data_IF_953647778894
#
_entry.id   IF_953647778894
#
_cell.length_a   1.000
_cell.length_b   1.000
_cell.length_c   1.000
_cell.angle_alpha   90.00
_cell.angle_beta   90.00
_cell.angle_gamma   90.00
#
_symmetry.space_group_name_H-M   'P 1'
#
loop_
_entity.id
_entity.type
_entity.pdbx_description
1 polymer ?
#
# COMPACT_ATOMS: atom_id res chain seq x y z
N UNK A 1 11.27 7.40 6.24
CA UNK A 1 11.13 8.90 6.59
C UNK A 1 11.97 8.89 7.90
N UNK A 2 12.54 9.35 8.61
CA UNK A 2 12.84 9.35 10.36
C UNK A 2 12.84 10.84 10.89
N UNK A 3 12.49 10.29 12.17
CA UNK A 3 12.53 11.39 13.39
C UNK A 3 13.38 11.64 14.19
N UNK A 4 13.77 12.37 15.07
CA UNK A 4 14.47 12.86 16.04
C UNK A 4 13.81 13.69 17.21
N UNK A 5 13.89 13.30 18.25
CA UNK A 5 13.23 13.44 19.63
C UNK A 5 14.27 14.09 20.33
N UNK A 6 14.45 15.35 20.73
CA UNK A 6 15.88 15.98 21.24
C UNK A 6 16.73 16.00 20.51
N UNK A 7 16.78 16.02 19.36
CA UNK A 7 18.14 15.86 18.67
C UNK A 7 19.27 14.43 18.49
N UNK A 8 18.34 13.26 19.34
CA UNK A 8 19.02 12.39 19.16
C UNK A 8 19.23 11.71 18.16
N UNK A 9 19.30 10.40 17.94
CA UNK A 9 19.64 9.14 17.09
C UNK A 9 18.47 9.17 16.11
N UNK A 10 18.03 8.70 15.00
CA UNK A 10 17.28 8.60 13.94
C UNK A 10 16.57 7.51 14.71
N UNK A 11 15.29 7.66 14.84
CA UNK A 11 14.21 6.75 15.08
C UNK A 11 13.29 6.61 13.38
N UNK A 12 12.85 5.36 13.10
CA UNK A 12 11.81 5.39 11.88
C UNK A 12 10.59 6.60 12.24
N UNK A 13 9.89 7.03 11.93
CA UNK A 13 8.76 7.77 12.28
C UNK A 13 7.48 7.25 11.88
N UNK A 14 7.27 6.00 12.09
CA UNK A 14 6.55 4.90 12.47
C UNK A 14 6.29 4.36 13.99
N UNK A 15 7.91 4.23 14.27
CA UNK A 15 7.85 4.13 15.87
C UNK A 15 7.41 5.39 16.86
N UNK A 16 7.21 6.68 16.44
CA UNK A 16 6.74 7.28 17.12
C UNK A 16 5.01 6.96 16.46
N UNK A 17 4.46 6.66 15.76
CA UNK A 17 3.59 6.87 15.21
C UNK A 17 2.54 5.73 16.42
N UNK A 18 3.26 4.75 16.25
CA UNK A 18 2.99 3.04 17.02
C UNK A 18 3.06 3.71 18.59
N UNK A 19 4.27 4.36 18.98
CA UNK A 19 3.95 5.10 20.68
C UNK A 19 2.81 5.58 21.03
N UNK A 20 2.15 6.37 19.81
CA UNK A 20 0.91 7.49 20.33
C UNK A 20 -0.35 6.04 20.14
N UNK A 21 -0.34 4.61 19.97
CA UNK A 21 -1.11 4.00 19.70
C UNK A 21 -1.73 3.79 18.34
N UNK A 22 -1.32 4.23 17.03
CA UNK A 22 -1.70 3.61 15.80
C UNK A 22 -0.90 1.88 15.71
N UNK A 23 -1.70 1.01 15.33
CA UNK A 23 -0.93 -0.03 14.32
C UNK A 23 -0.81 0.52 13.05
N UNK A 24 -0.02 -0.93 12.15
CA UNK A 24 0.55 -0.29 11.00
C UNK A 24 -0.37 -0.03 10.11
N UNK A 25 -1.80 -0.92 10.06
CA UNK A 25 -3.09 -0.54 9.13
C UNK A 25 -3.04 0.59 8.90
N UNK A 26 -3.60 1.16 10.63
CA UNK A 26 -4.24 2.45 10.63
C UNK A 26 -2.70 4.01 10.08
N UNK A 27 -1.63 3.18 10.34
CA UNK A 27 -0.81 3.77 10.18
C UNK A 27 -0.45 3.89 8.23
N UNK A 28 -0.57 2.97 7.73
CA UNK A 28 -1.01 2.99 6.35
C UNK A 28 -2.25 3.88 5.69
N UNK A 29 -3.26 3.52 6.08
CA UNK A 29 -4.92 4.40 6.31
C UNK A 29 -4.66 5.87 6.41
N UNK A 30 -3.98 6.29 7.22
CA UNK A 30 -3.35 7.86 7.77
C UNK A 30 -2.97 8.50 6.80
N UNK A 31 -1.76 7.59 5.71
CA UNK A 31 -1.08 8.57 5.07
C UNK A 31 -1.37 8.27 3.27
N UNK A 32 -2.07 7.07 2.62
CA UNK A 32 -2.69 6.53 1.70
C UNK A 32 -4.03 6.37 1.48
N UNK A 33 -4.72 6.53 0.17
CA UNK A 33 -5.81 5.87 -0.11
C UNK A 33 -5.75 4.63 -0.69
N UNK A 34 -6.54 4.23 -0.76
CA UNK A 34 -7.21 2.73 -1.06
C UNK A 34 -8.01 2.43 -2.19
N UNK A 35 -7.64 1.48 -3.15
CA UNK A 35 -8.35 0.61 -4.24
C UNK A 35 -8.39 -1.02 -4.15
N UNK A 36 -9.46 -0.96 -4.38
CA UNK A 36 -9.67 -2.64 -4.54
C UNK A 36 -9.83 -3.04 -5.68
N UNK A 37 -8.55 -4.10 -5.81
CA UNK A 37 -8.78 -4.87 -7.24
C UNK A 37 -9.31 -6.20 -7.02
N UNK A 38 -10.41 -6.30 -8.04
CA UNK A 38 -11.05 -7.24 -8.26
C UNK A 38 -10.35 -8.51 -9.11
N UNK A 39 -10.20 -9.90 -9.18
CA UNK A 39 -10.14 -10.68 -9.60
C UNK A 39 -11.12 -10.98 -10.93
N UNK A 40 -10.81 -11.15 -12.23
CA UNK A 40 -11.43 -11.47 -13.47
C UNK A 40 -10.80 -12.52 -13.81
N UNK A 41 -11.25 -13.83 -14.02
CA UNK A 41 -10.95 -15.02 -15.00
C UNK A 41 -9.30 -15.15 -14.71
N UNK A 42 -8.32 -14.59 -15.35
CA UNK A 42 -7.14 -14.83 -15.62
C UNK A 42 -6.10 -13.26 -15.15
N UNK A 43 -7.59 -12.17 -15.12
CA UNK A 43 -6.60 -11.14 -14.99
C UNK A 43 -7.16 -10.00 -13.78
N UNK A 44 -7.01 -9.16 -13.83
CA UNK A 44 -7.97 -8.18 -13.04
C UNK A 44 -8.59 -6.92 -13.26
N UNK A 45 -9.66 -6.72 -12.79
CA UNK A 45 -10.69 -5.53 -12.82
C UNK A 45 -10.23 -4.34 -11.49
N UNK A 46 -8.93 -3.26 -12.12
CA UNK A 46 -8.76 -2.43 -11.34
C UNK A 46 -9.37 -1.06 -11.20
N UNK A 47 -9.20 -0.30 -10.12
CA UNK A 47 -10.44 1.32 -10.94
C UNK A 47 -9.42 1.81 -11.64
N UNK A 48 -9.82 2.36 -12.85
CA UNK A 48 -9.76 3.82 -13.85
C UNK A 48 -9.50 4.96 -12.57
N UNK A 49 -8.17 5.24 -12.66
CA UNK A 49 -7.29 6.13 -11.76
C UNK A 49 -6.51 7.48 -12.96
N UNK A 50 -7.51 8.28 -13.47
CA UNK A 50 -6.87 9.35 -14.26
C UNK A 50 -5.61 9.59 -13.87
N UNK A 51 -5.65 10.15 -12.41
CA UNK A 51 -4.22 11.34 -12.03
C UNK A 51 -3.23 10.99 -11.83
N UNK A 52 -3.34 9.13 -11.45
CA UNK A 52 -1.89 7.83 -11.26
C UNK A 52 -1.55 8.06 -12.87
N UNK A 53 -2.25 7.63 -14.16
CA UNK A 53 -2.00 7.71 -14.90
C UNK A 53 -1.36 8.51 -16.27
N UNK A 54 -1.18 10.14 -15.27
CA UNK A 54 -1.12 11.51 -16.13
C UNK A 54 0.43 11.53 -16.62
N UNK A 55 0.33 11.18 -18.29
CA UNK A 55 1.55 11.94 -18.67
C UNK A 55 2.75 10.48 -19.06
N UNK A 56 2.30 9.25 -18.44
CA UNK A 56 2.55 8.18 -18.97
C UNK A 56 1.89 7.44 -20.52
N UNK A 57 3.39 6.48 -20.85
CA UNK A 57 3.10 6.02 -21.74
C UNK A 57 2.05 4.63 -21.80
N UNK A 58 1.06 4.17 -22.79
CA UNK A 58 0.06 2.88 -22.51
C UNK A 58 1.43 2.00 -22.77
N UNK A 59 1.73 1.13 -21.93
CA UNK A 59 2.47 -0.04 -22.27
C UNK A 59 2.42 -1.08 -23.33
N UNK A 60 0.64 -1.25 -23.10
CA UNK A 60 0.35 -2.79 -23.26
C UNK A 60 -1.22 -2.00 -23.48
N UNK A 61 -2.37 -2.02 -24.10
CA UNK A 61 -3.35 -2.02 -24.75
C UNK A 61 -4.44 -1.51 -23.65
N UNK A 62 -4.94 -0.45 -23.56
CA UNK A 62 -5.89 -0.02 -22.25
C UNK A 62 -7.41 -0.30 -22.26
N UNK A 63 -7.53 -1.68 -22.01
CA UNK A 63 -9.10 -2.00 -22.18
C UNK A 63 -9.94 -1.68 -20.87
N UNK A 64 -11.19 -1.67 -21.20
CA UNK A 64 -12.54 -1.12 -20.16
C UNK A 64 -12.73 -2.70 -19.92
N UNK A 65 -12.71 -3.09 -18.70
CA UNK A 65 -12.98 -4.37 -17.45
C UNK A 65 -14.23 -4.60 -18.00
N UNK A 66 -15.30 -3.19 -17.90
CA UNK A 66 -16.71 -3.84 -18.33
C UNK A 66 -17.23 -4.06 -19.55
N UNK A 67 -16.63 -3.45 -20.88
CA UNK A 67 -16.68 -3.54 -22.14
C UNK A 67 -15.70 -4.52 -22.82
N UNK A 68 -14.68 -4.71 -22.23
CA UNK A 68 -13.61 -5.61 -23.17
C UNK A 68 -13.30 -4.65 -24.21
N UNK A 69 -13.63 -3.35 -24.61
CA UNK A 69 -13.19 -2.45 -26.45
C UNK A 69 -11.66 -2.07 -25.25
N UNK A 70 -10.89 -1.56 -26.40
CA UNK A 70 -9.68 -1.05 -26.09
C UNK A 70 -9.93 0.48 -26.33
N UNK A 71 -9.68 1.02 -24.90
CA UNK A 71 -9.87 2.06 -24.94
C UNK A 71 -8.88 3.19 -25.18
N UNK A 72 -7.58 2.99 -25.11
CA UNK A 72 -6.24 2.90 -25.66
C UNK A 72 -5.30 2.32 -26.34
N UNK A 73 -4.93 2.41 -27.15
CA UNK A 73 -4.39 1.51 -27.94
C UNK A 73 -2.03 1.67 -27.44
N UNK A 74 -1.67 0.51 -27.22
CA UNK A 74 -0.22 0.52 -26.50
C UNK A 74 0.51 1.61 -27.45
N UNK A 75 1.49 2.03 -26.82
CA UNK A 75 2.37 3.25 -27.12
C UNK A 75 2.04 4.72 -26.92
N UNK A 76 0.54 4.88 -27.07
CA UNK A 76 -0.19 6.41 -26.99
C UNK A 76 -0.29 6.82 -25.93
N UNK A 77 0.42 8.44 -25.70
CA UNK A 77 0.67 8.95 -24.70
C UNK A 77 -0.81 9.47 -23.33
N UNK A 78 -0.86 8.96 -22.18
CA UNK A 78 -1.69 8.94 -21.32
C UNK A 78 -1.91 10.73 -21.45
N UNK A 79 -2.69 11.37 -22.33
CA UNK A 79 -2.53 13.33 -22.16
C UNK A 79 -3.68 13.49 -20.80
N UNK A 80 -3.76 14.32 -19.92
CA UNK A 80 -4.88 14.72 -19.03
C UNK A 80 -6.38 14.69 -19.83
N UNK A 81 -5.87 15.64 -21.46
CA UNK A 81 -7.10 15.29 -22.17
C UNK A 81 -8.33 14.12 -22.37
N UNK A 82 -7.00 13.44 -22.95
CA UNK A 82 -7.72 11.47 -22.88
C UNK A 82 -8.20 11.00 -22.17
N UNK A 83 -7.58 11.34 -20.87
CA UNK A 83 -7.91 10.21 -19.40
C UNK A 83 -9.30 11.19 -19.22
N UNK A 84 -9.66 12.46 -18.99
CA UNK A 84 -10.50 13.35 -18.74
C UNK A 84 -11.64 12.99 -19.55
N UNK A 85 -11.89 12.54 -21.48
CA UNK A 85 -12.90 12.17 -22.32
C UNK A 85 -12.92 10.81 -21.81
N UNK A 86 -12.07 10.12 -21.37
CA UNK A 86 -12.40 8.19 -20.96
C UNK A 86 -13.18 8.47 -19.57
N UNK A 87 -13.13 9.37 -18.63
CA UNK A 87 -13.96 9.36 -17.31
C UNK A 87 -15.56 10.05 -17.96
N UNK A 88 -15.48 10.74 -18.54
CA UNK A 88 -16.37 11.33 -19.46
C UNK A 88 -17.67 10.44 -20.11
N UNK A 89 -16.93 9.67 -20.91
CA UNK A 89 -17.16 8.82 -21.22
C UNK A 89 -17.97 7.71 -20.54
N UNK A 90 -17.29 7.75 -19.33
CA UNK A 90 -17.94 6.30 -18.27
C UNK A 90 -17.12 5.41 -18.07
N UNK A 91 -15.90 5.54 -18.39
CA UNK A 91 -14.88 4.39 -18.10
C UNK A 91 -14.53 4.21 -16.50
N UNK A 92 -14.69 3.37 -16.34
CA UNK A 92 -14.31 3.30 -14.65
C UNK A 92 -13.60 1.99 -13.96
N UNK A 93 -13.17 0.83 -14.60
CA UNK A 93 -12.29 0.33 -14.38
C UNK A 93 -11.53 -0.41 -15.61
N UNK A 94 -10.08 -0.64 -15.50
CA UNK A 94 -9.72 -1.46 -16.52
C UNK A 94 -8.96 -2.96 -16.12
N UNK A 95 -8.75 -3.73 -17.21
CA UNK A 95 -8.19 -4.80 -17.19
C UNK A 95 -6.65 -4.74 -16.97
N UNK A 96 -6.06 -5.55 -15.93
CA UNK A 96 -5.13 -5.93 -15.85
C UNK A 96 -4.58 -7.26 -15.74
N UNK A 97 -3.22 -7.18 -16.00
CA UNK A 97 -2.93 -8.84 -15.69
C UNK A 97 -2.11 -8.74 -14.53
N UNK A 98 -1.10 -10.00 -13.84
CA UNK A 98 -0.96 -10.29 -13.23
C UNK A 98 0.54 -9.44 -12.77
N UNK A 99 0.87 -9.41 -14.05
CA UNK A 99 2.16 -8.52 -13.66
C UNK A 99 2.18 -7.31 -13.65
N UNK A 100 1.48 -6.54 -13.91
CA UNK A 100 0.50 -4.88 -13.61
C UNK A 100 0.38 -5.05 -12.49
N UNK A 101 0.51 -5.60 -11.35
CA UNK A 101 0.08 -6.11 -10.10
C UNK A 101 1.43 -5.37 -9.32
N UNK A 102 2.40 -5.83 -9.89
CA UNK A 102 3.71 -6.59 -9.53
C UNK A 102 4.25 -5.08 -8.46
N UNK A 103 4.79 -4.99 -7.71
CA UNK A 103 5.57 -3.55 -6.88
C UNK A 103 4.22 -2.75 -6.11
N UNK A 104 3.13 -2.80 -6.30
CA UNK A 104 2.17 -2.13 -5.34
C UNK A 104 2.26 -3.06 -4.26
N UNK A 105 1.43 -2.33 -3.45
CA UNK A 105 1.61 -2.91 -1.66
C UNK A 105 -0.36 -3.06 -1.10
N UNK A 106 0.16 -4.05 -0.76
CA UNK A 106 -0.82 -4.57 0.04
C UNK A 106 -1.83 -2.90 1.04
N UNK A 107 -3.07 -3.09 1.19
CA UNK A 107 -3.55 -2.14 2.28
C UNK A 107 -3.92 -2.29 3.27
N UNK A 108 -4.49 -3.60 3.29
CA UNK A 108 -5.03 -4.22 4.82
C UNK A 108 -4.30 -5.45 4.69
N UNK A 109 -4.94 -6.08 6.06
CA UNK A 109 -4.39 -7.84 6.36
C UNK A 109 -5.09 -8.87 5.62
N UNK A 110 -4.24 -9.47 5.25
CA UNK A 110 -5.64 -10.75 4.06
C UNK A 110 -5.34 -11.71 5.31
N UNK A 111 -6.80 -11.85 5.66
CA UNK A 111 -7.17 -12.84 7.16
C UNK A 111 -7.83 -13.80 6.79
N UNK A 112 -7.96 -15.21 6.85
CA UNK A 112 -8.80 -15.85 7.57
C UNK A 112 -9.71 -15.74 8.47
N UNK A 113 -10.98 -15.26 8.18
CA UNK A 113 -11.91 -14.43 8.78
C UNK A 113 -12.68 -15.87 9.84
N UNK A 114 -12.64 -17.04 9.73
CA UNK A 114 -12.80 -17.99 10.11
C UNK A 114 -12.23 -18.30 11.06
N UNK A 115 -10.72 -18.33 10.99
CA UNK A 115 -9.36 -18.68 12.17
C UNK A 115 -8.62 -18.18 12.46
N UNK A 116 -8.93 -16.72 12.54
CA UNK A 116 -7.93 -15.77 12.38
C UNK A 116 -6.17 -15.89 11.80
N UNK A 117 -6.38 -16.98 10.90
CA UNK A 117 -4.72 -16.67 10.14
C UNK A 117 -4.71 -15.80 9.31
N UNK A 118 -3.52 -15.00 9.63
CA UNK A 118 -2.97 -13.38 8.49
C UNK A 118 -2.29 -14.33 7.62
N UNK A 119 -2.61 -14.11 6.45
CA UNK A 119 -1.49 -14.87 5.29
C UNK A 119 -0.72 -14.06 4.89
N UNK A 120 -0.86 -12.70 4.61
CA UNK A 120 -0.21 -11.32 4.41
C UNK A 120 -0.52 -9.89 5.55
N UNK A 121 0.32 -9.33 5.78
CA UNK A 121 0.38 -8.55 6.05
C UNK A 121 0.06 -7.06 5.68
N UNK A 122 -0.46 -5.99 6.42
CA UNK A 122 -0.73 -4.42 5.41
C UNK A 122 0.68 -4.36 5.17
N UNK A 123 0.89 -3.33 3.96
CA UNK A 123 2.34 -2.98 3.22
C UNK A 123 3.35 -4.09 2.54
N UNK A 124 2.89 -5.20 2.91
CA UNK A 124 3.58 -6.68 2.04
C UNK A 124 3.70 -6.19 0.65
N UNK A 125 5.01 -6.30 -0.44
CA UNK A 125 4.36 -6.08 -1.80
C UNK A 125 3.69 -7.28 -2.30
N UNK A 126 2.57 -6.41 -3.04
CA UNK A 126 2.62 -7.67 -4.18
C UNK A 126 3.28 -8.24 -5.31
N UNK A 127 4.39 -9.20 -5.51
CA UNK A 127 5.44 -9.97 -6.09
C UNK A 127 4.64 -11.40 -6.93
N UNK A 128 5.26 -12.02 -7.28
CA UNK A 128 4.86 -13.75 -8.11
C UNK A 128 4.65 -14.65 -6.56
N UNK A 129 5.46 -14.18 -5.51
CA UNK A 129 5.08 -15.13 -4.56
C UNK A 129 3.95 -14.67 -3.64
N UNK A 130 3.78 -13.40 -3.04
CA UNK A 130 2.84 -13.18 -2.82
C UNK A 130 1.47 -13.07 -3.11
N UNK A 131 1.57 -12.53 -4.73
CA UNK A 131 0.39 -13.34 -5.35
C UNK A 131 -0.20 -14.71 -5.63
N UNK A 132 0.86 -15.54 -5.55
CA UNK A 132 0.50 -16.99 -5.70
C UNK A 132 0.03 -17.31 -4.31
N UNK A 133 0.10 -16.85 -3.00
CA UNK A 133 -0.10 -16.77 -1.37
C UNK A 133 -1.93 -16.18 -1.70
N UNK A 134 -2.06 -15.20 -2.27
CA UNK A 134 -3.15 -14.46 -2.60
C UNK A 134 -4.35 -15.06 -2.78
N UNK A 135 -4.08 -15.84 -4.54
CA UNK A 135 -4.61 -16.74 -5.39
C UNK A 135 -5.10 -18.01 -4.79
N UNK A 136 -3.87 -18.34 -4.23
CA UNK A 136 -4.12 -20.09 -3.50
C UNK A 136 -4.87 -19.74 -1.88
N UNK A 137 -5.06 -18.83 -1.20
CA UNK A 137 -6.09 -18.67 -0.16
C UNK A 137 -7.38 -17.94 -0.91
N UNK A 138 -8.14 -17.91 -1.94
CA UNK A 138 -8.89 -17.50 -2.53
C UNK A 138 -9.45 -16.33 -2.38
N UNK A 139 -8.68 -15.34 -2.67
CA UNK A 139 -8.51 -13.77 -3.09
C UNK A 139 -8.91 -13.26 -3.60
N UNK A 140 -10.27 -13.23 -4.22
CA UNK A 140 -10.82 -12.71 -5.50
C UNK A 140 -10.77 -10.98 -5.27
N UNK A 141 -10.65 -10.21 -3.96
CA UNK A 141 -10.99 -9.42 -3.85
C UNK A 141 -9.83 -8.54 -2.92
N UNK A 142 -8.51 -7.77 -3.02
CA UNK A 142 -7.87 -7.28 -2.64
C UNK A 142 -7.51 -5.54 -2.29
N UNK A 143 -7.40 -4.55 -0.95
CA UNK A 143 -7.41 -3.62 -1.00
C UNK A 143 -5.71 -3.52 -1.14
N UNK A 144 -5.57 -2.61 -2.16
CA UNK A 144 -3.95 -2.07 -2.80
C UNK A 144 -4.17 -0.57 -2.61
N UNK A 145 -3.22 0.26 -1.99
CA UNK A 145 -2.55 1.18 -1.46
C UNK A 145 -2.31 2.19 -3.06
N UNK A 146 -3.01 3.12 -3.00
CA UNK A 146 -2.77 3.87 -4.32
C UNK A 146 -1.82 4.95 -4.16
N UNK A 147 -0.05 4.07 -4.66
CA UNK A 147 0.90 4.72 -4.84
C UNK A 147 1.44 4.65 -5.93
N UNK A 148 0.98 5.32 -6.78
CA UNK A 148 1.98 5.94 -8.46
C UNK A 148 3.24 6.01 -8.33
N UNK A 149 4.17 6.52 -7.57
CA UNK A 149 5.59 6.38 -7.29
C UNK A 149 6.16 8.09 -8.15
N UNK A 150 5.20 8.75 -8.26
CA UNK A 150 5.08 9.64 -9.12
C UNK A 150 4.75 11.07 -8.50
N UNK A 151 3.24 10.95 -7.80
CA UNK A 151 2.64 12.27 -6.89
C UNK A 151 2.03 11.19 -5.51
N UNK A 152 2.43 10.35 -5.41
CA UNK A 152 2.38 9.74 -3.84
C UNK A 152 3.05 8.30 -4.00
N UNK A 153 4.30 9.06 -3.30
CA UNK A 153 5.37 7.45 -3.00
C UNK A 153 5.57 7.32 -1.97
N UNK A 154 5.66 5.70 -1.62
CA UNK A 154 5.57 4.59 -0.58
C UNK A 154 6.64 5.20 0.21
N UNK A 155 6.80 6.30 0.71
CA UNK A 155 7.84 6.93 1.71
C UNK A 155 7.12 6.16 3.41
N UNK A 156 5.96 6.29 3.81
CA UNK A 156 5.79 6.26 4.57
C UNK A 156 5.65 4.19 5.14
N UNK A 157 4.83 3.37 3.97
CA UNK A 157 4.87 2.16 3.59
C UNK A 157 6.76 1.71 3.71
N UNK A 158 7.44 2.51 3.24
CA UNK A 158 8.75 1.89 3.32
C UNK A 158 9.67 2.11 4.57
N UNK A 159 9.10 3.33 5.37
CA UNK A 159 9.51 3.16 6.51
C UNK A 159 8.91 2.18 7.73
N UNK A 160 8.00 2.06 7.38
CA UNK A 160 7.27 0.89 8.00
C UNK A 160 7.84 -0.71 7.99
N UNK A 161 7.73 -0.60 6.74
CA UNK A 161 8.82 -2.15 6.32
C UNK A 161 10.69 -2.20 7.03
N UNK A 162 10.98 -1.21 7.57
CA UNK A 162 12.16 -1.50 7.88
C UNK A 162 12.54 -0.65 9.39
N UNK A 163 11.07 -0.74 10.05
CA UNK A 163 10.94 -0.35 11.03
C UNK A 163 10.78 -1.93 12.01
N UNK A 164 11.63 -1.95 13.48
CA UNK A 164 11.60 -3.03 13.94
C UNK A 164 10.46 -3.35 15.04
N UNK A 165 10.02 -2.12 15.47
CA UNK A 165 8.78 -2.19 16.56
C UNK A 165 7.57 -2.47 15.23
N UNK A 166 7.14 -3.84 15.92
CA UNK A 166 5.27 -4.50 15.70
C UNK A 166 4.40 -3.80 16.65
N UNK A 167 4.36 -2.83 17.65
CA UNK A 167 3.42 -2.67 18.29
C UNK A 167 3.83 -1.29 19.27
N UNK A 168 2.78 -1.02 20.07
CA UNK A 168 2.78 0.21 21.39
C UNK A 168 3.90 0.09 21.88
N UNK A 169 3.92 -0.99 22.64
CA UNK A 169 4.88 -1.08 23.54
C UNK A 169 6.49 -1.37 23.25
N UNK A 170 6.77 -1.97 22.16
CA UNK A 170 8.07 -2.05 21.41
C UNK A 170 8.34 -1.06 21.16
N UNK A 171 7.96 0.07 20.28
CA UNK A 171 7.78 1.12 19.75
C UNK A 171 8.33 2.48 21.53
N UNK A 172 7.47 2.26 22.33
CA UNK A 172 7.76 3.08 23.55
C UNK A 172 9.21 2.63 24.05
N UNK A 173 9.52 0.99 23.96
CA UNK A 173 10.81 0.84 24.74
C UNK A 173 11.84 0.86 23.94
N UNK A 174 12.09 1.60 22.52
CA UNK A 174 12.81 2.08 21.92
C UNK A 174 13.06 3.53 22.03
N UNK A 175 11.71 4.36 21.86
CA UNK A 175 12.20 5.30 22.26
C UNK A 175 12.31 5.94 23.48
N UNK A 176 11.99 5.08 24.55
CA UNK A 176 12.48 5.09 25.88
C UNK A 176 14.65 5.01 25.91
N UNK A 177 14.67 3.96 25.02
CA UNK A 177 16.48 3.97 25.19
C UNK A 177 16.89 4.71 24.27
N UNK A 178 16.57 5.46 23.31
CA UNK A 178 16.91 6.26 22.95
C UNK A 178 17.39 7.95 23.86
N UNK A 179 16.13 7.78 24.61
CA UNK A 179 15.91 9.06 25.63
C UNK A 179 16.53 8.31 27.10
N UNK A 180 16.86 7.45 27.41
CA UNK A 180 17.80 7.05 28.92
C UNK A 180 18.63 6.02 28.24
N UNK A 181 19.47 5.99 27.76
CA UNK A 181 20.49 4.65 27.71
C UNK A 181 20.93 4.54 28.39
N UNK A 182 21.10 2.94 28.58
CA UNK A 182 21.27 2.11 29.52
C UNK A 182 20.49 1.93 30.40
N UNK A 183 19.44 2.50 30.72
CA UNK A 183 18.19 2.28 31.56
C UNK A 183 17.20 1.07 30.94
N UNK A 184 17.09 0.25 31.77
CA UNK A 184 15.84 -0.96 31.18
C UNK A 184 14.56 -0.69 31.14
N UNK A 185 13.82 -0.46 30.49
CA UNK A 185 11.99 0.09 30.37
C UNK A 185 11.51 -0.72 30.63
N UNK A 186 10.79 -0.24 31.60
CA UNK A 186 9.23 -0.97 32.02
C UNK A 186 8.20 -0.29 31.57
N UNK A 187 6.97 -0.95 31.48
CA UNK A 187 5.77 -0.45 30.32
C UNK A 187 5.32 1.41 30.89
N UNK A 188 5.10 1.48 32.66
CA UNK A 188 5.21 2.71 33.44
C UNK A 188 6.53 3.93 32.99
N UNK A 189 7.64 3.24 32.91
CA UNK A 189 8.41 4.75 33.00
C UNK A 189 8.63 4.45 31.63
N UNK A 190 8.11 3.44 30.11
CA UNK A 190 7.85 4.51 29.15
C UNK A 190 7.05 5.21 28.81
N UNK A 191 6.02 4.86 29.10
CA UNK A 191 4.71 5.67 28.72
C UNK A 191 4.61 7.03 29.60
N UNK A 192 5.22 7.48 30.98
CA UNK A 192 5.00 8.60 31.41
C UNK A 192 5.97 9.43 30.85
#
# INVERSE_FOLDING_TARGET
VHARIDRRRKIPVTSLLMALGMDGEEILETFYTKSFYQRDGKGWRIPFQPDTLKGQKALSDLIDADTGEVVVESGKKLTPRLLKTLKEKGLKAIKASDDDLYGNFLAEDLVNMSTGEIFLEAGDEIDEKTLGVILGAGFDEIPVLDIDHINVGAYIRNTLAVDKNENRQDALFDIYRVMRPGEPPTMDSAEA
#
